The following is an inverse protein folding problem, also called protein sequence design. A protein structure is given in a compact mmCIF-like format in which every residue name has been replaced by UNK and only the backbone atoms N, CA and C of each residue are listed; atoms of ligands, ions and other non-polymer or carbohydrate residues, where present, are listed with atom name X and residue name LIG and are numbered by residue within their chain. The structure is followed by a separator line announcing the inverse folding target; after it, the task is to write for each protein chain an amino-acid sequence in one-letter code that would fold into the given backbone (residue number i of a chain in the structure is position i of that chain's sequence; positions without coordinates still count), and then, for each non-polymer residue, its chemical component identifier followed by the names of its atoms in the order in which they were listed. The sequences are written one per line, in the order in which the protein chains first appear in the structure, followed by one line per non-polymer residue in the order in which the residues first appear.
data_IF_960495683418
#
_entry.id   IF_960495683418
#
_cell.length_a   1.000
_cell.length_b   1.000
_cell.length_c   1.000
_cell.angle_alpha   90.00
_cell.angle_beta   90.00
_cell.angle_gamma   90.00
#
_symmetry.space_group_name_H-M   'P 1'
#
loop_
_entity.id
_entity.type
_entity.pdbx_description
1 polymer ?
#
# COMPACT_ATOMS: atom_id res chain seq x y z
N UNK A 1 6.81 62.86 -55.59
CA UNK A 1 7.89 62.48 -54.08
C UNK A 1 7.03 62.01 -53.46
N UNK A 2 6.65 60.95 -53.17
CA UNK A 2 6.54 60.37 -51.84
C UNK A 2 7.19 59.03 -51.56
N UNK A 3 8.51 59.04 -50.87
CA UNK A 3 8.60 57.78 -50.65
C UNK A 3 7.75 56.81 -49.80
N UNK A 4 7.91 55.87 -49.82
CA UNK A 4 7.55 54.84 -48.71
C UNK A 4 7.96 54.51 -47.84
N UNK A 5 8.24 54.38 -46.56
CA UNK A 5 9.26 53.80 -45.70
C UNK A 5 9.32 52.07 -45.48
N UNK A 6 10.07 51.95 -46.11
CA UNK A 6 10.66 50.24 -46.17
C UNK A 6 10.59 49.68 -44.34
N UNK A 7 9.51 49.26 -43.82
CA UNK A 7 9.77 48.78 -42.78
C UNK A 7 9.87 47.53 -42.41
N UNK A 8 11.33 47.19 -42.40
CA UNK A 8 11.65 45.79 -42.10
C UNK A 8 11.24 45.14 -40.95
N UNK A 9 10.32 44.10 -41.16
CA UNK A 9 9.76 43.72 -39.99
C UNK A 9 10.60 42.24 -40.21
N UNK A 10 11.54 41.67 -40.32
CA UNK A 10 12.55 40.39 -40.44
C UNK A 10 12.70 40.56 -38.63
N UNK A 11 12.86 41.82 -38.17
CA UNK A 11 13.59 41.34 -36.41
C UNK A 11 12.60 41.21 -35.51
N UNK A 12 11.29 41.48 -35.91
CA UNK A 12 9.79 41.18 -34.73
C UNK A 12 9.71 39.71 -34.80
N UNK A 13 9.87 38.94 -36.25
CA UNK A 13 9.62 37.80 -35.68
C UNK A 13 10.07 36.28 -35.01
N UNK A 14 11.40 37.13 -34.84
CA UNK A 14 12.81 36.48 -34.31
C UNK A 14 12.46 36.30 -32.71
N UNK A 15 12.17 37.33 -32.27
CA UNK A 15 11.94 37.50 -31.44
C UNK A 15 10.62 37.01 -30.38
N UNK A 16 9.73 36.36 -30.86
CA UNK A 16 8.54 35.63 -30.32
C UNK A 16 8.61 34.27 -30.89
N UNK A 17 9.59 34.04 -31.31
CA UNK A 17 9.70 32.57 -31.47
C UNK A 17 10.92 31.82 -30.19
N UNK A 18 11.37 33.07 -29.14
CA UNK A 18 12.02 32.68 -27.97
C UNK A 18 11.37 32.31 -26.71
N UNK A 19 9.95 32.99 -26.68
CA UNK A 19 9.05 33.26 -25.55
C UNK A 19 8.40 31.79 -25.58
N UNK A 20 8.12 31.06 -26.60
CA UNK A 20 6.98 30.27 -26.39
C UNK A 20 7.38 28.58 -25.87
N UNK A 21 9.14 29.04 -25.71
CA UNK A 21 9.70 27.51 -24.99
C UNK A 21 9.52 27.42 -23.61
N UNK A 22 9.02 28.05 -22.79
CA UNK A 22 9.64 28.37 -21.45
C UNK A 22 8.06 27.50 -20.72
N UNK A 23 6.98 27.31 -21.15
CA UNK A 23 5.48 27.21 -20.16
C UNK A 23 4.96 26.04 -20.84
N UNK A 24 5.76 24.98 -20.95
CA UNK A 24 4.81 23.37 -20.77
C UNK A 24 5.52 22.36 -19.89
N UNK A 25 5.82 22.16 -19.06
CA UNK A 25 6.13 21.20 -18.39
C UNK A 25 4.81 20.17 -18.38
N UNK A 26 5.02 19.33 -18.88
CA UNK A 26 4.02 18.53 -19.05
C UNK A 26 4.23 17.67 -17.56
N UNK A 27 2.91 17.73 -16.85
CA UNK A 27 3.22 16.68 -15.69
C UNK A 27 2.58 15.40 -15.76
N UNK A 28 3.01 13.96 -15.81
CA UNK A 28 2.84 13.14 -15.83
C UNK A 28 2.01 12.84 -14.81
N UNK A 29 1.18 11.95 -14.19
CA UNK A 29 0.70 11.55 -13.18
C UNK A 29 0.29 10.17 -13.38
N UNK A 30 1.50 9.50 -12.55
CA UNK A 30 1.49 8.02 -12.75
C UNK A 30 0.29 7.38 -12.31
N UNK A 31 -0.50 7.34 -12.90
CA UNK A 31 -1.96 6.36 -12.21
C UNK A 31 -1.44 5.05 -11.78
N UNK A 32 -1.78 4.92 -10.41
CA UNK A 32 -0.94 3.73 -9.60
C UNK A 32 -2.34 3.38 -9.33
N UNK A 33 -2.40 1.97 -9.87
CA UNK A 33 -3.22 0.69 -9.59
C UNK A 33 -2.88 -0.05 -8.27
N UNK A 34 -3.92 -0.01 -6.93
CA UNK A 34 -3.83 -0.68 -6.01
C UNK A 34 -4.57 -2.07 -5.67
N UNK A 35 -4.35 -3.14 -6.01
CA UNK A 35 -4.57 -4.09 -5.69
C UNK A 35 -4.96 -4.34 -4.28
N UNK A 36 -6.11 -4.26 -3.88
CA UNK A 36 -6.58 -4.51 -2.42
C UNK A 36 -6.65 -6.09 -2.27
N UNK A 37 -6.31 -6.83 -1.19
CA UNK A 37 -6.76 -8.08 -0.66
C UNK A 37 -8.04 -8.27 -0.81
N UNK A 38 -8.56 -9.56 -0.79
CA UNK A 38 -10.05 -9.49 0.16
C UNK A 38 -10.05 -9.70 1.37
N UNK A 39 -9.38 -10.25 1.91
CA UNK A 39 -8.80 -10.91 3.88
C UNK A 39 -7.43 -9.96 3.68
N UNK A 40 -7.38 -9.91 5.36
CA UNK A 40 -6.22 -9.49 6.10
C UNK A 40 -6.11 -10.59 6.66
N UNK A 41 -4.79 -11.49 7.26
CA UNK A 41 -4.57 -11.95 8.48
C UNK A 41 -3.41 -12.30 9.43
N UNK A 42 -3.87 -11.95 10.03
CA UNK A 42 -2.41 -12.15 10.98
C UNK A 42 -1.60 -13.45 11.62
N UNK A 43 -0.72 -12.99 10.85
CA UNK A 43 -0.19 -14.47 11.16
C UNK A 43 1.27 -14.46 11.98
N UNK A 44 1.30 -15.77 12.80
CA UNK A 44 2.60 -15.71 13.55
C UNK A 44 3.87 -15.91 13.22
N UNK A 45 4.64 -15.74 13.98
CA UNK A 45 6.31 -16.21 13.57
C UNK A 45 6.42 -17.67 12.87
N UNK A 46 5.50 -18.55 13.62
CA UNK A 46 5.15 -19.44 12.92
C UNK A 46 4.68 -19.96 11.66
N UNK A 47 3.68 -18.83 11.07
CA UNK A 47 3.34 -19.23 9.95
C UNK A 47 1.48 -19.49 10.26
N UNK A 48 1.14 -19.76 11.26
CA UNK A 48 0.06 -20.15 12.01
C UNK A 48 -1.07 -18.40 12.12
N UNK A 49 -1.75 -18.76 11.86
CA UNK A 49 -2.84 -17.66 11.61
C UNK A 49 -3.87 -17.11 13.07
N UNK A 50 -3.37 -16.31 13.78
CA UNK A 50 -4.51 -15.49 14.87
C UNK A 50 -5.38 -14.82 14.57
N UNK A 51 -5.87 -14.04 13.43
CA UNK A 51 -6.94 -13.67 13.31
C UNK A 51 -6.94 -13.48 11.56
N UNK A 52 -8.01 -13.26 11.48
CA UNK A 52 -8.65 -12.33 9.99
C UNK A 52 -9.28 -10.73 9.93
N UNK A 53 -9.71 -10.22 8.82
CA UNK A 53 -10.36 -9.17 8.81
C UNK A 53 -10.46 -8.38 7.55
N UNK A 54 -11.99 -8.07 6.97
CA UNK A 54 -12.06 -8.00 5.84
C UNK A 54 -11.95 -6.80 5.32
N UNK A 55 -11.14 -6.43 3.77
CA UNK A 55 -10.61 -5.52 3.38
C UNK A 55 -11.78 -4.42 3.35
N UNK A 56 -13.24 -5.05 3.06
CA UNK A 56 -14.02 -4.20 2.84
C UNK A 56 -15.71 -4.24 3.89
N UNK A 57 -16.09 -3.51 4.00
CA UNK A 57 -17.26 -2.98 5.16
C UNK A 57 -18.56 -2.71 3.84
N UNK A 58 -19.32 -3.10 3.66
CA UNK A 58 -20.37 -2.31 2.57
C UNK A 58 -20.07 -2.22 1.38
N UNK A 59 -19.60 -2.84 1.00
CA UNK A 59 -18.99 -1.92 -0.02
C UNK A 59 -17.83 -1.25 -0.38
N UNK A 60 -17.26 -0.79 0.50
CA UNK A 60 -16.28 0.27 0.40
C UNK A 60 -15.14 -0.11 1.10
N UNK A 61 -14.06 0.68 0.69
CA UNK A 61 -12.69 -0.50 0.71
C UNK A 61 -12.27 0.40 2.38
N UNK A 62 -12.37 -0.22 3.25
CA UNK A 62 -11.75 0.02 4.77
C UNK A 62 -10.39 0.06 4.93
N UNK A 63 -9.74 -1.41 4.85
CA UNK A 63 -8.78 -1.12 4.84
C UNK A 63 -7.43 -1.84 3.77
N UNK A 64 -7.18 -0.59 3.23
CA UNK A 64 -6.35 -0.58 1.76
C UNK A 64 -4.98 -1.17 2.40
N UNK A 65 -4.48 -1.39 3.18
CA UNK A 65 -2.86 -1.90 3.94
C UNK A 65 -3.00 -2.52 4.86
N UNK A 66 -2.06 -3.45 4.90
CA UNK A 66 -1.53 -4.09 5.89
C UNK A 66 -1.73 -3.46 7.66
N UNK A 67 -1.22 -2.40 7.32
CA UNK A 67 -0.85 -1.22 8.65
C UNK A 67 -2.68 -0.91 9.20
N UNK A 68 -3.33 -0.55 8.27
CA UNK A 68 -4.60 -0.28 8.67
C UNK A 68 -5.46 -1.66 9.38
N UNK A 69 -5.37 -2.75 8.73
CA UNK A 69 -5.47 -4.22 8.77
C UNK A 69 -4.99 -4.68 10.34
N UNK A 70 -3.56 -4.42 10.56
CA UNK A 70 -3.25 -4.20 12.27
C UNK A 70 -3.92 -3.79 13.49
N UNK A 71 -4.10 -2.68 12.88
CA UNK A 71 -4.74 -1.63 13.67
C UNK A 71 -6.04 -1.93 13.93
N UNK A 72 -7.19 -2.45 13.21
CA UNK A 72 -8.23 -3.49 13.25
C UNK A 72 -8.11 -4.96 14.14
N UNK A 73 -7.16 -5.45 13.79
CA UNK A 73 -7.40 -7.00 14.63
C UNK A 73 -6.27 -6.71 15.83
N UNK A 74 -5.44 -5.55 16.02
CA UNK A 74 -5.17 -5.54 17.02
C UNK A 74 -5.37 -3.87 17.65
N UNK A 75 -6.39 -3.61 18.45
CA UNK A 75 -6.23 -2.01 18.11
C UNK A 75 -5.32 -1.64 19.25
N UNK A 76 -5.20 -2.00 20.49
CA UNK A 76 -4.23 -1.82 21.18
C UNK A 76 -2.87 -1.76 20.77
N UNK A 77 -2.06 -0.02 20.79
CA UNK A 77 -0.84 -0.23 20.16
C UNK A 77 0.45 -0.74 20.97
N UNK A 78 0.26 -0.84 22.20
CA UNK A 78 1.11 -1.93 23.05
C UNK A 78 1.30 -3.23 22.35
N UNK A 79 -0.34 -3.88 22.16
CA UNK A 79 0.29 -5.33 22.02
C UNK A 79 0.73 -5.45 20.42
N UNK A 80 0.52 -4.47 19.46
CA UNK A 80 1.19 -4.00 17.92
C UNK A 80 2.31 -4.11 17.74
N UNK A 81 2.94 -3.16 19.22
CA UNK A 81 4.53 -3.17 19.56
C UNK A 81 5.09 -4.37 19.94
N UNK A 82 4.57 -5.15 20.39
CA UNK A 82 5.01 -6.37 21.03
C UNK A 82 4.42 -7.47 19.80
N UNK A 83 3.95 -7.31 19.17
CA UNK A 83 3.63 -8.58 18.23
C UNK A 83 4.49 -8.13 16.72
N UNK A 84 4.91 -6.87 16.89
CA UNK A 84 6.19 -6.42 15.47
C UNK A 84 7.52 -6.73 16.06
N UNK A 85 7.59 -6.84 17.61
CA UNK A 85 8.87 -7.39 18.14
C UNK A 85 9.12 -8.69 17.93
N UNK A 86 7.84 -9.06 18.37
CA UNK A 86 7.32 -10.49 18.13
C UNK A 86 7.94 -11.54 16.86
N UNK A 87 8.10 -10.13 15.75
CA UNK A 87 7.60 -10.78 13.95
C UNK A 87 6.37 -11.48 13.67
N UNK A 88 5.53 -10.84 13.93
CA UNK A 88 4.04 -11.09 13.62
C UNK A 88 4.06 -10.52 12.04
N UNK A 89 3.00 -10.65 11.26
CA UNK A 89 2.80 -10.58 10.17
C UNK A 89 1.85 -10.55 10.09
N UNK A 90 0.99 -8.96 8.98
CA UNK A 90 -0.06 -8.91 8.54
C UNK A 90 -0.06 -9.15 6.95
N UNK A 91 -0.68 -10.33 6.49
CA UNK A 91 -0.92 -10.98 4.87
C UNK A 91 -1.87 -10.55 4.51
N UNK A 92 -1.80 -10.05 2.68
CA UNK A 92 -3.11 -10.07 2.02
C UNK A 92 -3.87 -11.46 1.61
N UNK A 93 -4.95 -11.74 1.14
CA UNK A 93 -5.48 -13.06 1.43
C UNK A 93 -6.32 -13.12 0.40
N UNK A 94 -6.46 -13.55 -1.31
CA UNK A 94 -7.42 -13.94 -1.57
C UNK A 94 -8.66 -14.70 -0.99
N UNK A 95 -9.86 -14.62 -1.68
CA UNK A 95 -10.89 -15.49 -1.18
C UNK A 95 -10.56 -17.03 -1.34
N UNK A 96 -10.16 -17.36 -2.87
CA UNK A 96 -9.78 -18.69 -3.01
C UNK A 96 -8.11 -19.39 -1.81
N UNK A 97 -6.95 -18.62 -1.40
CA UNK A 97 -6.54 -18.70 -0.30
C UNK A 97 -6.73 -18.77 0.73
N UNK A 98 -8.07 -18.25 1.34
CA UNK A 98 -8.77 -18.27 2.49
C UNK A 98 -9.55 -19.67 2.86
N UNK A 99 -10.31 -20.18 1.62
CA UNK A 99 -10.59 -21.81 1.31
C UNK A 99 -10.34 -22.38 2.04
N UNK A 100 -8.92 -22.53 1.36
CA UNK A 100 -7.75 -23.16 1.66
C UNK A 100 -6.98 -23.22 3.17
N UNK A 101 -7.26 -22.19 3.75
CA UNK A 101 -7.08 -21.83 5.23
C UNK A 101 -7.88 -22.37 6.07
N UNK A 102 -8.86 -22.68 5.84
CA UNK A 102 -10.19 -22.87 6.98
C UNK A 102 -9.78 -23.26 8.19
N UNK A 103 -9.21 -24.35 8.09
CA UNK A 103 -8.17 -25.53 8.80
C UNK A 103 -7.41 -24.91 10.29
N UNK A 104 -6.75 -24.30 9.56
CA UNK A 104 -5.82 -23.12 10.14
C UNK A 104 -6.57 -21.80 11.14
N UNK A 105 -7.83 -21.53 11.06
CA UNK A 105 -8.79 -21.08 11.91
C UNK A 105 -8.72 -21.42 13.06
N UNK A 106 -9.25 -22.82 13.10
CA UNK A 106 -9.98 -23.78 14.16
C UNK A 106 -8.90 -24.44 15.36
N UNK A 107 -7.95 -24.34 14.55
CA UNK A 107 -6.93 -24.98 14.98
C UNK A 107 -6.28 -23.92 16.08
N UNK A 108 -5.62 -24.39 17.43
CA UNK A 108 -4.89 -23.03 18.28
C UNK A 108 -3.29 -23.76 17.92
N UNK A 109 -2.29 -22.48 17.58
CA UNK A 109 -1.46 -22.59 17.72
C UNK A 109 -0.39 -23.71 18.09
N UNK A 110 -0.26 -24.90 17.51
CA UNK A 110 0.28 -25.62 19.01
C UNK A 110 2.07 -25.30 18.57
N UNK A 111 2.51 -24.66 17.87
CA UNK A 111 4.18 -24.03 18.29
C UNK A 111 3.98 -22.90 19.33
N UNK A 112 2.73 -22.79 19.66
CA UNK A 112 3.21 -21.83 21.52
C UNK A 112 2.98 -22.83 22.36
N UNK A 113 2.58 -23.88 22.18
CA UNK A 113 3.32 -24.89 23.32
C UNK A 113 4.60 -25.07 23.40
N UNK A 114 5.17 -24.80 22.39
CA UNK A 114 6.62 -25.39 22.65
C UNK A 114 7.60 -24.46 22.39
N UNK A 115 7.18 -23.15 21.80
CA UNK A 115 8.31 -21.71 22.16
C UNK A 115 8.52 -21.44 23.79
N UNK A 116 7.47 -22.43 24.67
CA UNK A 116 7.68 -22.01 25.77
C UNK A 116 8.99 -22.99 26.45
N UNK A 117 9.27 -24.13 25.58
CA UNK A 117 9.63 -25.30 26.09
C UNK A 117 11.61 -24.52 25.51
N UNK A 118 11.62 -24.55 24.11
CA UNK A 118 13.02 -23.56 23.81
C UNK A 118 13.39 -22.36 24.78
N UNK A 119 12.78 -21.37 25.16
CA UNK A 119 13.20 -20.25 26.35
C UNK A 119 13.68 -20.91 27.36
N UNK A 120 13.57 -22.31 27.99
CA UNK A 120 13.79 -22.92 29.48
C UNK A 120 14.86 -23.50 28.89
N UNK A 121 15.33 -23.19 27.86
CA UNK A 121 16.65 -24.55 27.59
C UNK A 121 18.06 -23.57 27.11
N UNK A 122 17.71 -22.10 27.66
CA UNK A 122 19.33 -21.19 27.62
C UNK A 122 19.37 -20.75 28.48
#
# INVERSE_FOLDING_TARGET
MTEQPDTDIRPQLRQHNEDVAALASVTVVPTVTVTVPSHWLLVMPCGCIDGSALSTTFGEIVRPTAESAHKMLTPRKRDRDREIKQGWTVRGATRAELDNLVELFTTKCPHNAEAALEEATQ
#
